data_IF_390085046959
#
_entry.id   IF_390085046959
#
_cell.length_a   1.000
_cell.length_b   1.000
_cell.length_c   1.000
_cell.angle_alpha   90.00
_cell.angle_beta   90.00
_cell.angle_gamma   90.00
#
_symmetry.space_group_name_H-M   'P 1'
#
loop_
_entity.id
_entity.type
_entity.pdbx_description
1 polymer ?
#
# COMPACT_ATOMS: atom_id res chain seq x y z
N UNK A 1 86.00 -54.03 38.53
CA UNK A 1 84.32 -53.79 39.48
C UNK A 1 84.16 -52.58 38.32
N UNK A 2 82.93 -52.79 38.30
CA UNK A 2 82.61 -51.32 37.47
C UNK A 2 81.25 -50.69 38.41
N UNK A 3 81.43 -49.65 39.37
CA UNK A 3 81.12 -49.42 40.17
C UNK A 3 79.65 -48.60 39.02
N UNK A 4 78.19 -48.65 39.61
CA UNK A 4 77.00 -47.82 38.72
C UNK A 4 77.10 -46.50 39.48
N UNK A 5 77.35 -45.68 38.44
CA UNK A 5 77.17 -44.08 38.81
C UNK A 5 75.56 -43.66 38.79
N UNK A 6 75.56 -43.67 40.64
CA UNK A 6 73.85 -42.82 40.74
C UNK A 6 73.95 -41.45 40.71
N UNK A 7 73.49 -41.23 39.49
CA UNK A 7 73.10 -39.58 39.40
C UNK A 7 71.70 -39.99 39.16
N UNK A 8 71.05 -40.03 40.18
CA UNK A 8 69.61 -40.26 40.31
C UNK A 8 69.24 -38.59 40.42
N UNK A 9 68.38 -38.08 39.67
CA UNK A 9 68.61 -36.51 39.61
C UNK A 9 67.44 -36.30 41.03
N UNK A 10 67.99 -35.39 41.92
CA UNK A 10 66.91 -35.05 43.34
C UNK A 10 66.46 -33.80 42.75
N UNK A 11 64.77 -33.90 42.13
CA UNK A 11 64.19 -33.16 41.42
C UNK A 11 63.97 -32.31 42.73
N UNK A 12 64.49 -30.61 42.61
CA UNK A 12 64.01 -30.05 43.81
C UNK A 12 62.58 -29.71 44.23
N UNK A 13 62.55 -30.27 45.92
CA UNK A 13 60.90 -30.16 45.86
C UNK A 13 60.26 -28.55 45.72
N UNK A 14 60.83 -27.29 45.67
CA UNK A 14 60.17 -26.53 45.45
C UNK A 14 59.99 -26.73 43.70
N UNK A 15 60.30 -27.41 42.63
CA UNK A 15 59.95 -27.14 41.86
C UNK A 15 58.92 -28.20 41.53
N UNK A 16 59.03 -29.14 42.21
CA UNK A 16 57.40 -29.89 42.16
C UNK A 16 56.75 -29.16 42.54
N UNK A 17 56.34 -28.18 43.62
CA UNK A 17 55.18 -27.82 44.35
C UNK A 17 54.85 -26.82 43.27
N UNK A 18 55.85 -26.16 42.60
CA UNK A 18 55.90 -25.17 41.85
C UNK A 18 54.82 -25.49 40.41
N UNK A 19 55.53 -26.96 39.85
CA UNK A 19 54.74 -27.90 38.68
C UNK A 19 53.22 -27.97 39.23
N UNK A 20 52.71 -28.90 40.68
CA UNK A 20 51.59 -29.02 40.69
C UNK A 20 50.83 -27.42 40.83
N UNK A 21 51.12 -26.38 41.35
CA UNK A 21 50.24 -25.58 41.15
C UNK A 21 50.23 -24.88 39.69
N UNK A 22 50.96 -25.08 38.97
CA UNK A 22 50.43 -24.83 37.51
C UNK A 22 49.90 -25.72 36.97
N UNK A 23 49.89 -26.97 37.06
CA UNK A 23 49.20 -28.21 36.69
C UNK A 23 47.04 -27.67 37.55
N UNK A 24 47.30 -27.20 38.95
CA UNK A 24 46.08 -26.71 39.23
C UNK A 24 45.49 -26.04 38.78
N UNK A 25 46.03 -24.80 38.05
CA UNK A 25 45.53 -23.95 37.82
C UNK A 25 45.29 -24.13 36.39
N UNK A 26 45.95 -24.66 35.69
CA UNK A 26 45.46 -25.13 34.28
C UNK A 26 44.56 -25.84 34.10
N UNK A 27 44.02 -26.91 34.99
CA UNK A 27 43.23 -27.62 35.18
C UNK A 27 41.76 -26.89 35.52
N UNK A 28 42.02 -25.82 36.29
CA UNK A 28 41.05 -25.09 36.65
C UNK A 28 40.53 -24.08 35.53
N UNK A 29 41.25 -23.60 34.28
CA UNK A 29 41.18 -23.06 33.20
C UNK A 29 40.34 -23.91 31.88
N UNK A 30 41.05 -25.62 32.15
CA UNK A 30 40.35 -26.00 31.26
C UNK A 30 39.12 -26.04 31.43
N UNK A 31 38.91 -26.45 33.05
CA UNK A 31 37.13 -26.63 33.53
C UNK A 31 36.44 -25.42 32.81
N UNK A 32 36.91 -24.43 33.14
CA UNK A 32 36.17 -23.29 33.05
C UNK A 32 35.83 -23.21 31.19
N UNK A 33 36.84 -23.10 30.54
CA UNK A 33 36.71 -23.43 29.11
C UNK A 33 35.92 -24.34 29.08
N UNK A 34 35.22 -25.41 29.30
CA UNK A 34 34.68 -26.23 28.94
C UNK A 34 33.32 -26.19 29.36
N UNK A 35 32.97 -25.58 30.51
CA UNK A 35 31.81 -24.90 30.61
C UNK A 35 31.60 -23.99 29.80
N UNK A 36 32.49 -22.65 29.22
CA UNK A 36 32.21 -22.15 28.09
C UNK A 36 31.49 -22.28 27.08
N UNK A 37 32.29 -23.64 26.61
CA UNK A 37 31.87 -24.44 25.40
C UNK A 37 30.79 -24.69 25.74
N UNK A 38 30.14 -25.08 26.40
CA UNK A 38 28.89 -26.35 27.22
C UNK A 38 27.91 -25.40 26.83
N UNK A 39 28.01 -23.90 27.81
CA UNK A 39 27.26 -22.61 27.78
C UNK A 39 27.28 -22.36 25.80
N UNK A 40 27.73 -22.06 25.15
CA UNK A 40 28.03 -21.56 23.74
C UNK A 40 27.03 -22.67 22.97
N UNK A 41 27.19 -23.79 23.41
CA UNK A 41 26.53 -25.00 22.41
C UNK A 41 25.25 -24.80 22.90
N UNK A 42 24.86 -24.86 24.38
CA UNK A 42 23.60 -24.83 23.91
C UNK A 42 22.55 -23.18 24.04
N UNK A 43 23.33 -22.29 23.77
CA UNK A 43 23.02 -20.44 23.22
C UNK A 43 22.80 -20.89 21.97
N UNK A 44 23.29 -21.36 21.21
CA UNK A 44 23.81 -21.52 19.82
C UNK A 44 22.68 -22.79 19.36
N UNK A 45 21.94 -23.76 20.20
CA UNK A 45 20.81 -24.55 19.89
C UNK A 45 19.54 -23.83 20.49
N UNK A 46 19.43 -23.13 21.48
CA UNK A 46 18.55 -21.92 21.72
C UNK A 46 17.88 -21.18 20.73
N UNK A 47 19.14 -20.61 20.21
CA UNK A 47 19.19 -19.59 18.80
C UNK A 47 18.58 -20.16 17.87
N UNK A 48 18.98 -20.99 16.69
CA UNK A 48 18.88 -22.14 16.10
C UNK A 48 16.87 -22.75 16.29
N UNK A 49 16.34 -22.92 17.05
CA UNK A 49 14.99 -23.05 17.71
C UNK A 49 14.20 -21.51 17.48
N UNK A 50 14.79 -20.81 18.14
CA UNK A 50 14.07 -19.65 18.25
C UNK A 50 13.85 -18.93 16.68
N UNK A 51 15.09 -19.17 16.05
CA UNK A 51 15.25 -18.86 14.67
C UNK A 51 13.65 -19.27 13.76
N UNK A 52 13.83 -20.90 13.37
CA UNK A 52 13.11 -21.74 13.21
C UNK A 52 11.61 -21.58 13.70
N UNK A 53 11.21 -20.72 14.65
CA UNK A 53 9.93 -20.56 14.94
C UNK A 53 9.65 -19.30 14.50
N UNK A 54 10.09 -18.64 14.55
CA UNK A 54 10.35 -17.11 13.68
C UNK A 54 9.74 -17.28 12.16
N UNK A 55 10.66 -18.23 11.44
CA UNK A 55 10.67 -18.41 10.26
C UNK A 55 8.85 -19.13 10.30
N UNK A 56 8.53 -20.12 10.77
CA UNK A 56 7.73 -20.72 11.07
C UNK A 56 6.41 -19.61 11.30
N UNK A 57 6.36 -18.57 11.94
CA UNK A 57 5.19 -17.55 12.72
C UNK A 57 5.43 -16.59 11.16
N UNK A 58 6.41 -16.19 10.48
CA UNK A 58 6.35 -15.73 9.38
C UNK A 58 5.71 -16.48 8.00
N UNK A 59 6.37 -17.49 7.50
CA UNK A 59 5.44 -17.93 6.85
C UNK A 59 3.63 -18.40 7.47
N UNK A 60 3.10 -18.26 8.17
CA UNK A 60 1.62 -18.35 8.49
C UNK A 60 1.64 -17.37 8.23
N UNK A 61 1.86 -15.91 8.63
CA UNK A 61 1.18 -14.59 8.48
C UNK A 61 1.87 -14.11 6.75
N UNK A 62 2.63 -14.95 6.19
CA UNK A 62 3.21 -14.28 4.73
C UNK A 62 1.54 -15.32 4.24
N UNK A 63 1.15 -16.45 4.32
CA UNK A 63 0.21 -17.19 3.96
C UNK A 63 -1.36 -16.66 4.12
N UNK A 64 -1.38 -15.74 5.36
CA UNK A 64 -2.20 -14.82 5.90
C UNK A 64 -2.89 -13.95 4.74
N UNK A 65 -1.74 -12.67 4.72
CA UNK A 65 -1.68 -11.92 3.90
C UNK A 65 -2.29 -11.89 2.62
N UNK A 66 -1.57 -13.10 2.21
CA UNK A 66 -1.23 -13.88 0.75
C UNK A 66 -3.08 -14.35 -0.03
N UNK A 67 -3.71 -14.75 1.23
CA UNK A 67 -5.20 -14.73 1.34
C UNK A 67 -6.33 -13.93 1.13
N UNK A 68 -5.75 -12.96 2.26
CA UNK A 68 -6.26 -11.64 1.75
C UNK A 68 -5.99 -10.85 0.47
N UNK A 69 -4.59 -10.70 0.16
CA UNK A 69 -5.24 -10.45 -1.63
C UNK A 69 -5.64 -11.21 -2.40
N UNK A 70 -6.09 -12.18 -2.50
CA UNK A 70 -6.99 -12.95 -2.97
C UNK A 70 -8.33 -12.09 -3.15
N UNK A 71 -8.88 -12.35 -1.40
CA UNK A 71 -9.94 -11.39 -1.22
C UNK A 71 -10.31 -9.81 -2.30
N UNK A 72 -8.84 -9.44 -2.24
CA UNK A 72 -9.37 -7.86 -2.41
C UNK A 72 -9.26 -7.40 -3.53
N UNK A 73 -8.44 -8.55 -4.42
CA UNK A 73 -8.21 -8.78 -5.76
C UNK A 73 -9.86 -9.54 -6.29
N UNK A 74 -10.81 -9.94 -5.96
CA UNK A 74 -12.13 -10.74 -5.89
C UNK A 74 -13.14 -9.19 -6.06
N UNK A 75 -12.79 -8.21 -5.39
CA UNK A 75 -13.71 -7.32 -5.29
C UNK A 75 -13.38 -5.83 -6.44
N UNK A 76 -12.01 -6.32 -7.02
CA UNK A 76 -12.15 -5.41 -8.65
C UNK A 76 -13.23 -6.15 -9.48
N UNK A 77 -13.38 -5.01 -10.37
CA UNK A 77 -14.17 -5.43 -11.33
C UNK A 77 -13.46 -6.61 -12.43
N UNK A 78 -14.29 -7.67 -12.19
CA UNK A 78 -13.53 -8.79 -13.39
C UNK A 78 -14.11 -8.54 -14.50
N UNK A 79 -15.31 -7.86 -15.13
CA UNK A 79 -15.68 -7.68 -16.33
C UNK A 79 -15.86 -5.89 -16.71
N UNK A 80 -14.81 -5.35 -17.68
CA UNK A 80 -15.73 -3.96 -18.02
C UNK A 80 -17.06 -3.53 -19.26
N UNK A 81 -17.22 -2.38 -18.39
CA UNK A 81 -18.61 -2.39 -19.63
C UNK A 81 -18.24 -2.29 -21.07
N UNK A 82 -18.58 -2.59 -22.10
CA UNK A 82 -18.44 -2.35 -23.38
C UNK A 82 -18.65 -1.18 -24.47
N UNK A 83 -19.31 -0.22 -23.14
CA UNK A 83 -19.36 1.08 -23.96
C UNK A 83 -18.00 2.16 -23.08
N UNK A 84 -17.27 1.77 -22.34
CA UNK A 84 -16.19 2.14 -22.53
C UNK A 84 -14.82 1.53 -22.88
N UNK A 85 -13.78 2.80 -23.46
CA UNK A 85 -12.90 2.36 -23.90
C UNK A 85 -11.58 2.45 -22.66
N UNK A 86 -11.14 1.56 -21.97
CA UNK A 86 -10.44 1.92 -20.22
C UNK A 86 -9.19 0.72 -20.05
N UNK A 87 -8.51 2.11 -19.70
CA UNK A 87 -7.14 1.34 -19.15
C UNK A 87 -7.26 1.53 -17.70
N UNK A 88 -5.89 0.36 -16.95
CA UNK A 88 -6.28 0.80 -15.30
C UNK A 88 -5.19 0.28 -15.44
N UNK A 89 -4.37 0.50 -13.55
CA UNK A 89 -3.09 0.21 -13.09
C UNK A 89 -3.63 0.18 -12.01
N UNK A 90 -3.51 -1.22 -10.77
CA UNK A 90 -3.67 -1.09 -9.80
C UNK A 90 -2.44 -2.14 -9.17
N UNK A 91 -1.86 -1.58 -8.32
CA UNK A 91 -0.56 -1.52 -7.97
C UNK A 91 -0.24 -1.34 -6.48
N UNK A 92 -0.83 -2.52 -5.56
CA UNK A 92 -0.62 -2.46 -3.92
C UNK A 92 1.03 -2.03 -3.39
N UNK A 93 1.32 -1.47 -2.64
CA UNK A 93 2.52 -1.10 -2.09
C UNK A 93 2.75 -2.39 -1.75
N UNK A 94 2.28 -2.81 -1.03
CA UNK A 94 2.19 -4.43 -0.24
C UNK A 94 1.88 -5.35 -0.82
N UNK A 95 1.71 -6.78 -0.65
CA UNK A 95 0.66 -7.85 -1.45
C UNK A 95 -0.90 -7.12 -1.35
N UNK A 96 -0.84 -6.45 0.07
CA UNK A 96 -2.38 -5.50 -0.25
C UNK A 96 -2.50 -4.56 0.05
N UNK A 97 -3.08 -3.44 -0.29
CA UNK A 97 -3.28 -2.13 0.00
C UNK A 97 -4.63 -1.49 0.54
N UNK A 98 -4.00 -0.02 0.37
CA UNK A 98 -5.50 0.40 0.97
C UNK A 98 -6.21 1.35 -0.75
N UNK A 99 -5.63 1.37 -1.62
CA UNK A 99 -5.85 1.79 -2.47
C UNK A 99 -7.16 0.85 -3.87
N UNK A 100 -8.22 1.06 -4.16
CA UNK A 100 -8.75 0.32 -4.79
C UNK A 100 -9.48 0.90 -5.98
N UNK A 101 -10.18 0.68 -6.61
CA UNK A 101 -11.61 1.23 -7.92
C UNK A 101 -12.75 0.11 -8.20
N UNK A 102 -13.68 0.91 -8.60
CA UNK A 102 -14.74 0.33 -8.69
C UNK A 102 -15.29 0.89 -10.14
N UNK A 103 -16.00 0.07 -10.66
CA UNK A 103 -16.68 0.30 -12.65
C UNK A 103 -17.72 -0.62 -12.30
N UNK A 104 -18.69 -0.12 -12.44
CA UNK A 104 -19.94 -0.72 -12.48
C UNK A 104 -21.21 0.02 -13.83
N UNK A 105 -21.75 -0.90 -14.40
CA UNK A 105 -22.52 -0.75 -15.21
C UNK A 105 -24.09 -0.41 -14.39
N UNK A 106 -24.53 0.77 -14.91
CA UNK A 106 -25.86 0.90 -13.85
C UNK A 106 -27.02 1.22 -14.80
N UNK A 107 -26.83 0.61 -16.09
CA UNK A 107 -28.09 0.59 -17.26
C UNK A 107 -27.74 1.37 -18.42
N UNK A 108 -28.17 2.65 -17.77
CA UNK A 108 -27.96 3.88 -18.21
C UNK A 108 -26.97 4.63 -18.26
N UNK A 109 -26.29 4.59 -17.13
CA UNK A 109 -25.07 5.24 -16.72
C UNK A 109 -24.10 4.46 -16.67
N UNK A 110 -22.82 4.87 -16.32
CA UNK A 110 -21.55 3.73 -15.49
C UNK A 110 -20.67 4.62 -14.32
N UNK A 111 -21.03 3.66 -13.48
CA UNK A 111 -19.98 4.52 -12.04
C UNK A 111 -18.81 3.95 -12.28
N UNK A 112 -17.59 5.04 -12.04
CA UNK A 112 -16.20 4.86 -11.97
C UNK A 112 -16.26 5.51 -10.91
N UNK A 113 -15.13 4.60 -9.79
CA UNK A 113 -14.48 5.35 -8.23
C UNK A 113 -13.48 5.06 -8.15
N UNK A 114 -12.22 5.45 -7.83
CA UNK A 114 -11.15 5.49 -7.70
C UNK A 114 -10.60 5.91 -6.14
N UNK A 115 -10.27 5.01 -5.11
CA UNK A 115 -10.25 4.90 -3.81
C UNK A 115 -8.99 5.31 -3.24
N UNK A 116 -8.80 5.93 -2.32
CA UNK A 116 -7.48 5.62 -1.18
C UNK A 116 -8.12 5.63 -0.13
N UNK A 117 -7.93 4.84 0.84
CA UNK A 117 -8.18 4.21 1.78
C UNK A 117 -6.92 4.41 2.92
N UNK A 118 -7.16 5.09 4.16
CA UNK A 118 -5.99 5.63 4.90
C UNK A 118 -5.39 4.52 5.36
N UNK A 119 -4.16 4.48 5.04
CA UNK A 119 -3.18 3.50 5.03
C UNK A 119 -2.78 2.63 4.70
N UNK A 120 -1.68 2.33 4.33
CA UNK A 120 -0.81 0.56 3.48
C UNK A 120 -1.08 -0.27 3.72
N UNK A 121 -1.11 -1.58 3.18
CA UNK A 121 -0.71 -2.97 3.78
C UNK A 121 -2.25 -3.22 4.32
N UNK A 122 -2.20 -4.10 5.62
CA UNK A 122 -3.09 -4.89 6.27
C UNK A 122 -4.17 -4.17 6.96
N UNK A 123 -3.91 -2.68 7.54
CA UNK A 123 -4.54 -1.98 7.70
C UNK A 123 -5.79 -1.05 6.92
N UNK A 124 -4.75 -0.99 5.49
CA UNK A 124 -5.58 -0.30 4.00
C UNK A 124 -6.17 -1.05 4.02
N UNK A 125 -5.96 -2.26 3.65
CA UNK A 125 -6.56 -3.40 3.02
C UNK A 125 -8.26 -3.70 3.58
N UNK A 126 -8.05 -3.99 5.40
CA UNK A 126 -9.55 -3.86 6.25
C UNK A 126 -10.11 -2.51 5.67
N UNK A 127 -9.46 -1.75 5.68
CA UNK A 127 -10.36 -0.03 5.59
C UNK A 127 -10.77 -0.54 4.17
N UNK A 128 -10.40 -0.43 2.83
CA UNK A 128 -10.59 -0.60 1.47
C UNK A 128 -11.34 -1.93 1.32
N UNK A 129 -11.78 -2.82 1.74
CA UNK A 129 -12.91 -4.23 2.06
C UNK A 129 -13.70 -3.13 2.75
N UNK A 130 -13.92 -2.63 3.56
CA UNK A 130 -14.71 -2.15 4.65
C UNK A 130 -15.96 -1.14 3.36
N UNK A 131 -15.07 -0.42 2.67
CA UNK A 131 -15.61 0.72 1.76
C UNK A 131 -15.87 0.32 0.78
N UNK A 132 -15.81 -1.37 0.08
CA UNK A 132 -15.98 -1.67 -1.21
C UNK A 132 -17.59 -2.27 -1.01
N UNK A 133 -17.47 -2.45 0.24
CA UNK A 133 -18.63 -3.32 0.99
C UNK A 133 -20.04 -2.27 0.94
N UNK A 134 -19.47 -0.76 1.19
CA UNK A 134 -20.23 0.08 1.88
C UNK A 134 -20.43 0.68 -0.40
N UNK A 135 -19.66 0.41 -1.00
CA UNK A 135 -19.93 1.19 -2.20
C UNK A 135 -20.93 0.25 -3.19
N UNK A 136 -20.71 -1.54 -2.80
CA UNK A 136 -21.51 -2.29 -3.25
C UNK A 136 -23.35 -2.19 -2.79
N UNK A 137 -22.96 -1.43 -1.35
CA UNK A 137 -24.41 -1.42 -0.79
C UNK A 137 -25.10 -0.15 -1.62
N UNK A 138 -24.52 1.04 -1.79
CA UNK A 138 -25.14 2.44 -1.93
C UNK A 138 -25.46 2.04 -3.46
N UNK A 139 -24.75 1.82 -4.49
CA UNK A 139 -24.87 1.82 -5.53
C UNK A 139 -26.16 0.93 -6.05
N UNK A 140 -26.91 -0.11 -5.26
CA UNK A 140 -27.92 -0.58 -5.38
C UNK A 140 -28.84 0.02 -4.51
N UNK A 141 -28.90 1.44 -4.20
CA UNK A 141 -29.79 2.39 -3.59
C UNK A 141 -30.54 3.14 -4.38
N UNK A 142 -31.75 2.72 -4.71
CA UNK A 142 -32.63 3.57 -6.11
C UNK A 142 -32.22 5.27 -5.62
N UNK A 143 -32.33 5.65 -3.96
CA UNK A 143 -32.00 7.06 -4.10
C UNK A 143 -30.86 7.92 -4.62
N UNK A 144 -29.99 7.19 -3.96
CA UNK A 144 -28.65 7.62 -5.19
C UNK A 144 -28.33 8.00 -6.12
N UNK A 145 -28.52 9.48 -6.79
CA UNK A 145 -28.52 10.06 -8.44
C UNK A 145 -27.56 10.04 -8.71
N UNK A 146 -26.65 10.79 -7.57
CA UNK A 146 -25.52 11.93 -8.07
C UNK A 146 -24.29 11.92 -7.81
N UNK A 147 -23.25 11.49 -7.93
CA UNK A 147 -22.14 11.58 -7.92
C UNK A 147 -20.99 12.04 -6.75
N UNK A 148 -21.79 13.74 -6.29
CA UNK A 148 -21.61 13.76 -4.49
C UNK A 148 -22.40 13.20 -3.45
N UNK A 149 -23.89 12.30 -4.19
CA UNK A 149 -24.60 11.72 -2.93
C UNK A 149 -24.07 10.13 -2.80
N UNK A 150 -23.24 9.87 -3.82
CA UNK A 150 -22.71 9.00 -3.76
C UNK A 150 -21.39 8.70 -2.42
N UNK A 151 -20.59 9.40 -2.45
CA UNK A 151 -19.55 10.53 -1.59
C UNK A 151 -20.46 10.29 -0.18
N UNK A 152 -21.17 11.70 -0.10
CA UNK A 152 -22.16 11.73 1.09
C UNK A 152 -22.46 10.65 1.49
N UNK A 153 -23.42 9.37 1.22
CA UNK A 153 -23.55 8.22 1.69
C UNK A 153 -22.47 6.99 2.16
N UNK A 154 -21.14 7.16 1.27
CA UNK A 154 -20.28 6.73 1.90
C UNK A 154 -19.63 7.17 3.06
N UNK A 155 -19.41 8.61 3.20
CA UNK A 155 -18.74 9.76 4.56
C UNK A 155 -19.68 8.93 5.57
N UNK A 156 -21.13 9.24 5.77
CA UNK A 156 -22.22 8.55 6.55
C UNK A 156 -21.63 7.28 6.97
N UNK A 157 -21.51 6.08 6.24
CA UNK A 157 -21.99 5.05 6.56
C UNK A 157 -20.70 4.53 6.90
N UNK A 158 -19.09 5.45 6.66
CA UNK A 158 -18.38 4.19 6.80
C UNK A 158 -17.71 5.35 8.31
N UNK A 159 -18.13 6.81 9.04
CA UNK A 159 -18.76 7.26 9.95
C UNK A 159 -19.62 6.58 11.02
N UNK A 160 -20.36 6.24 10.67
CA UNK A 160 -21.23 5.62 11.40
C UNK A 160 -20.51 4.50 11.97
N UNK A 161 -20.21 3.77 10.90
CA UNK A 161 -19.62 2.13 11.31
C UNK A 161 -18.39 2.29 12.21
N UNK A 162 -17.35 2.99 12.07
CA UNK A 162 -16.04 3.35 12.83
C UNK A 162 -16.74 4.22 13.60
N UNK A 163 -17.90 5.00 14.28
CA UNK A 163 -17.85 5.60 15.44
C UNK A 163 -17.03 6.56 15.46
N UNK A 164 -17.09 7.36 14.20
CA UNK A 164 -16.32 8.83 14.17
C UNK A 164 -16.43 9.76 15.16
N UNK A 165 -18.08 9.86 15.28
CA UNK A 165 -18.68 10.99 15.93
C UNK A 165 -19.22 10.63 17.46
N UNK A 166 -19.53 9.43 17.85
CA UNK A 166 -19.48 8.56 19.47
C UNK A 166 -18.78 9.05 19.86
N UNK A 167 -18.70 10.08 21.05
CA UNK A 167 -18.54 10.85 22.19
C UNK A 167 -17.62 9.57 22.93
N UNK A 168 -18.29 8.35 22.96
CA UNK A 168 -17.64 7.19 24.02
C UNK A 168 -16.44 6.28 23.65
N UNK A 169 -16.14 6.76 22.19
CA UNK A 169 -14.88 5.67 21.54
C UNK A 169 -14.31 6.73 21.13
N UNK A 170 -13.24 5.91 20.84
CA UNK A 170 -11.58 6.92 20.42
C UNK A 170 -11.56 7.06 18.92
N UNK A 171 -11.83 8.52 18.91
CA UNK A 171 -11.94 9.33 17.80
C UNK A 171 -10.79 8.89 16.57
N UNK A 172 -11.25 7.97 15.62
CA UNK A 172 -10.16 7.45 14.58
C UNK A 172 -10.52 8.98 13.31
N UNK A 173 -9.40 9.06 12.35
CA UNK A 173 -9.68 10.05 11.17
C UNK A 173 -9.32 8.84 9.85
N UNK A 174 -9.68 7.74 10.02
CA UNK A 174 -9.66 6.58 9.35
C UNK A 174 -11.03 6.84 7.84
N UNK A 175 -10.36 6.80 6.80
CA UNK A 175 -11.70 7.54 6.05
C UNK A 175 -10.61 7.22 4.85
N UNK A 176 -11.23 7.83 3.68
CA UNK A 176 -10.50 7.61 2.20
C UNK A 176 -10.55 8.57 1.11
N UNK A 177 -9.55 9.14 0.89
CA UNK A 177 -9.64 10.23 -0.29
C UNK A 177 -9.88 9.88 -1.60
N UNK A 178 -10.77 10.35 -2.70
CA UNK A 178 -11.20 9.63 -4.25
C UNK A 178 -12.08 10.24 -4.62
N UNK A 179 -12.56 9.87 -6.02
CA UNK A 179 -13.30 10.26 -7.02
C UNK A 179 -13.95 9.65 -7.46
N UNK A 180 -15.38 9.70 -7.87
CA UNK A 180 -16.68 9.28 -8.43
C UNK A 180 -17.07 10.04 -9.68
N UNK A 181 -17.03 9.16 -10.42
CA UNK A 181 -17.66 9.68 -11.88
C UNK A 181 -18.75 8.82 -12.38
N UNK A 182 -19.87 9.31 -12.59
CA UNK A 182 -20.92 8.80 -13.19
C UNK A 182 -21.37 9.28 -14.76
N UNK A 183 -21.01 8.69 -15.67
CA UNK A 183 -21.07 8.67 -16.68
C UNK A 183 -22.04 8.20 -17.35
N UNK A 184 -23.21 9.19 -18.02
CA UNK A 184 -24.27 9.13 -18.91
C UNK A 184 -24.34 8.64 -20.25
N UNK A 185 -24.43 7.10 -20.71
CA UNK A 185 -23.97 6.90 -21.73
C UNK A 185 -24.66 7.74 -22.93
N UNK A 186 -26.16 7.54 -23.01
CA UNK A 186 -26.77 8.39 -24.37
C UNK A 186 -26.08 10.16 -24.24
N UNK A 187 -26.02 10.83 -22.78
CA UNK A 187 -25.79 12.37 -23.18
C UNK A 187 -24.30 12.44 -23.09
N UNK A 188 -23.75 11.39 -22.57
CA UNK A 188 -22.31 11.73 -22.76
C UNK A 188 -21.91 12.55 -21.79
N UNK A 189 -22.46 13.22 -20.33
CA UNK A 189 -22.40 13.71 -19.48
C UNK A 189 -22.15 12.83 -18.14
N UNK A 190 -20.87 13.56 -17.51
CA UNK A 190 -20.60 12.98 -16.50
C UNK A 190 -20.96 14.04 -15.90
N UNK A 191 -20.62 13.25 -14.50
CA UNK A 191 -20.91 13.98 -13.10
C UNK A 191 -19.89 13.27 -11.85
N UNK A 192 -19.00 13.93 -11.63
CA UNK A 192 -18.08 14.07 -10.87
C UNK A 192 -18.33 14.51 -9.43
N UNK A 193 -17.74 13.76 -8.64
CA UNK A 193 -17.22 14.24 -6.99
C UNK A 193 -16.26 13.54 -6.97
N UNK A 194 -14.96 14.95 -5.65
CA UNK A 194 -13.92 14.53 -5.14
C UNK A 194 -13.90 14.90 -3.81
N UNK A 195 -13.50 13.53 -2.98
CA UNK A 195 -13.13 14.07 -1.42
C UNK A 195 -11.61 13.75 -1.31
N UNK A 196 -10.72 15.38 -1.13
CA UNK A 196 -9.65 15.57 -1.61
C UNK A 196 -8.95 14.86 -2.51
N UNK A 197 -9.81 15.21 -3.79
CA UNK A 197 -8.90 14.09 -5.29
C UNK A 197 -9.56 15.15 -6.48
N UNK A 198 -9.15 15.08 -7.26
CA UNK A 198 -9.46 15.49 -9.01
C UNK A 198 -9.43 14.65 -9.45
N UNK A 199 -9.77 14.69 -10.95
CA UNK A 199 -9.88 13.91 -12.53
C UNK A 199 -8.89 15.17 -12.96
N UNK A 200 -8.70 14.48 -14.08
CA UNK A 200 -8.24 15.25 -15.56
C UNK A 200 -9.01 14.68 -16.66
N UNK A 201 -9.39 15.85 -17.67
CA UNK A 201 -9.93 15.49 -18.58
C UNK A 201 -8.94 15.73 -19.87
N UNK A 202 -8.87 15.09 -20.27
CA UNK A 202 -7.61 15.09 -21.95
C UNK A 202 -8.91 15.80 -22.96
N UNK A 203 -9.22 16.89 -23.14
CA UNK A 203 -9.71 17.58 -24.52
C UNK A 203 -8.47 16.37 -26.25
N UNK A 204 -9.80 16.44 -26.91
CA UNK A 204 -8.74 16.27 -28.16
C UNK A 204 -7.89 17.44 -28.39
N UNK A 205 -6.70 17.55 -28.96
CA UNK A 205 -5.79 18.35 -29.31
C UNK A 205 -5.89 19.51 -28.55
N UNK A 206 -6.10 19.51 -26.98
CA UNK A 206 -5.77 20.39 -25.81
C UNK A 206 -5.37 20.47 -24.84
N UNK A 207 -5.17 21.14 -23.58
CA UNK A 207 -4.22 21.08 -22.66
C UNK A 207 -5.43 20.44 -21.53
N UNK A 208 -4.41 19.22 -20.83
CA UNK A 208 -5.45 18.72 -19.59
C UNK A 208 -6.46 19.56 -19.02
N UNK A 209 -7.50 19.15 -18.63
CA UNK A 209 -8.27 20.20 -17.66
C UNK A 209 -8.28 19.55 -16.12
N UNK A 210 -8.17 20.03 -14.84
CA UNK A 210 -8.25 19.49 -13.66
C UNK A 210 -9.83 20.27 -13.36
N UNK A 211 -10.37 19.02 -13.01
CA UNK A 211 -11.11 19.22 -12.16
C UNK A 211 -10.87 19.03 -10.84
N UNK A 212 -11.49 19.68 -9.50
CA UNK A 212 -10.83 19.77 -8.19
C UNK A 212 -12.67 18.97 -7.32
N UNK A 213 -12.39 18.27 -6.58
CA UNK A 213 -13.43 17.74 -5.50
C UNK A 213 -12.86 19.05 -4.58
N UNK A 214 -13.65 18.40 -3.46
CA UNK A 214 -14.34 18.76 -2.21
C UNK A 214 -12.47 18.63 -0.99
N UNK A 215 -12.35 19.68 -0.20
CA UNK A 215 -11.39 19.64 0.28
C UNK A 215 -11.26 19.03 1.76
N UNK A 216 -12.54 17.85 1.62
CA UNK A 216 -12.83 17.26 2.75
C UNK A 216 -12.64 15.39 2.50
N UNK A 217 -11.82 14.61 3.26
CA UNK A 217 -11.73 13.57 3.16
C UNK A 217 -13.01 12.83 3.45
N UNK A 218 -13.84 11.54 3.09
CA UNK A 218 -14.68 10.92 2.97
C UNK A 218 -14.57 10.03 4.20
N UNK A 219 -15.30 10.10 5.27
CA UNK A 219 -15.08 9.70 6.68
C UNK A 219 -14.10 10.27 7.36
N UNK A 220 -13.23 9.66 8.60
CA UNK A 220 -12.88 10.29 9.44
C UNK A 220 -13.52 11.84 10.34
N UNK A 221 -12.97 12.17 11.99
CA UNK A 221 -13.43 12.86 12.81
C UNK A 221 -13.46 14.27 12.55
N UNK A 222 -12.97 14.42 11.09
CA UNK A 222 -12.03 15.91 11.12
C UNK A 222 -13.18 16.35 9.96
N UNK A 223 -13.96 15.56 9.17
CA UNK A 223 -15.03 15.51 8.32
C UNK A 223 -16.28 15.82 8.85
N UNK A 224 -17.42 17.02 9.17
CA UNK A 224 -18.38 16.76 9.72
C UNK A 224 -19.38 15.80 9.25
N UNK A 225 -20.22 15.16 10.41
CA UNK A 225 -21.43 14.30 9.89
C UNK A 225 -21.82 14.55 9.38
N UNK A 226 -23.12 13.81 8.04
CA UNK A 226 -23.63 14.99 7.05
C UNK A 226 -22.81 15.68 6.43
N UNK A 227 -21.53 15.33 6.23
CA UNK A 227 -20.88 16.76 4.71
C UNK A 227 -21.56 15.88 3.65
N UNK A 228 -21.91 17.51 2.91
CA UNK A 228 -22.28 17.01 1.41
C UNK A 228 -21.50 17.40 0.41
N UNK A 229 -21.11 16.52 0.02
CA UNK A 229 -19.80 16.43 -1.34
C UNK A 229 -20.66 17.40 -2.70
N UNK A 230 -19.47 17.83 -3.32
CA UNK A 230 -20.39 18.96 -4.51
C UNK A 230 -20.72 17.51 -5.81
N UNK A 231 -21.67 18.39 -6.61
CA UNK A 231 -21.54 17.75 -7.63
C UNK A 231 -21.20 18.40 -9.49
N UNK A 232 -20.04 18.11 -9.93
CA UNK A 232 -19.72 18.63 -10.55
C UNK A 232 -20.32 17.88 -12.27
N UNK A 233 -20.98 18.65 -13.33
CA UNK A 233 -21.24 18.07 -14.43
C UNK A 233 -20.19 18.91 -15.93
N UNK A 234 -19.86 17.82 -16.77
CA UNK A 234 -19.36 18.01 -17.78
C UNK A 234 -19.63 17.32 -18.86
N UNK A 235 -19.83 17.77 -20.45
CA UNK A 235 -19.67 16.75 -21.56
C UNK A 235 -18.59 16.10 -21.55
N UNK A 236 -18.34 14.88 -21.94
CA UNK A 236 -17.16 14.11 -21.64
C UNK A 236 -17.15 13.34 -23.33
N UNK A 237 -17.94 13.60 -24.64
CA UNK A 237 -17.76 13.47 -25.65
C UNK A 237 -16.69 12.68 -26.25
N UNK A 238 -15.77 13.88 -25.76
CA UNK A 238 -14.25 13.99 -26.99
C UNK A 238 -13.23 14.34 -25.71
N UNK A 239 -13.59 13.66 -24.72
CA UNK A 239 -12.44 13.92 -23.34
C UNK A 239 -12.31 11.89 -23.17
N UNK A 240 -10.47 12.07 -23.14
CA UNK A 240 -10.14 10.96 -22.09
C UNK A 240 -10.36 11.26 -20.65
N UNK A 241 -11.41 10.74 -19.71
CA UNK A 241 -10.74 11.01 -18.08
C UNK A 241 -10.02 10.44 -17.15
N UNK A 242 -9.26 10.90 -16.58
CA UNK A 242 -8.01 10.14 -15.95
C UNK A 242 -8.39 10.64 -14.37
N UNK A 243 -8.60 9.17 -13.74
CA UNK A 243 -8.54 9.23 -12.33
C UNK A 243 -7.13 8.56 -11.58
N UNK A 244 -6.83 8.85 -10.69
CA UNK A 244 -5.57 8.36 -9.77
C UNK A 244 -5.29 8.51 -8.29
N UNK A 245 -5.15 7.63 -7.75
CA UNK A 245 -4.78 8.18 -6.22
C UNK A 245 -3.20 9.03 -6.28
N UNK A 246 -2.93 9.78 -4.58
CA UNK A 246 -1.76 10.45 -5.14
C UNK A 246 -0.82 9.36 -4.70
N UNK A 247 -0.27 8.14 -4.71
CA UNK A 247 0.90 7.71 -4.86
C UNK A 247 1.26 7.58 -6.53
N UNK A 248 0.57 8.15 -7.64
CA UNK A 248 0.86 7.97 -8.53
C UNK A 248 2.14 9.80 -8.85
N UNK A 249 1.79 10.52 -7.93
CA UNK A 249 2.69 11.81 -8.10
C UNK A 249 3.71 12.18 -7.01
N UNK A 250 3.14 11.10 -5.96
CA UNK A 250 4.35 10.93 -4.74
C UNK A 250 5.48 10.33 -4.85
N UNK A 251 5.59 9.51 -6.45
CA UNK A 251 6.40 8.74 -6.44
C UNK A 251 8.20 9.43 -6.17
N UNK A 252 8.96 8.96 -5.65
CA UNK A 252 10.31 9.98 -5.25
C UNK A 252 11.02 9.30 -6.47
N UNK A 253 12.00 10.62 -7.04
CA UNK A 253 13.19 10.47 -8.20
C UNK A 253 13.95 9.60 -7.05
N UNK A 254 15.06 9.35 -8.25
CA UNK A 254 16.83 9.16 -7.78
C UNK A 254 17.27 9.76 -7.58
N UNK A 255 18.58 9.83 -6.55
CA UNK A 255 19.83 11.17 -6.24
C UNK A 255 20.09 11.40 -7.61
N UNK A 256 21.12 12.41 -7.23
CA UNK A 256 21.11 13.39 -6.58
C UNK A 256 19.82 13.76 -6.58
N UNK A 257 18.97 14.03 -7.17
CA UNK A 257 18.12 15.10 -7.47
C UNK A 257 16.29 14.11 -6.58
N UNK A 258 16.36 14.18 -5.57
CA UNK A 258 15.25 13.40 -4.55
C UNK A 258 14.42 14.57 -4.45
N UNK A 259 13.21 14.36 -5.86
CA UNK A 259 11.97 15.14 -5.58
C UNK A 259 10.88 14.11 -5.87
N UNK A 260 9.64 14.96 -5.55
CA UNK A 260 8.46 14.17 -5.71
C UNK A 260 8.33 14.07 -7.36
N UNK A 261 7.72 12.75 -7.94
CA UNK A 261 6.94 12.91 -9.78
C UNK A 261 6.66 14.37 -9.87
N UNK A 262 5.32 14.25 -8.69
CA UNK A 262 4.51 15.66 -8.81
C UNK A 262 3.48 15.58 -9.91
N UNK A 263 2.70 16.35 -9.97
CA UNK A 263 1.22 16.83 -10.48
C UNK A 263 1.96 17.33 -12.11
N UNK A 264 3.27 17.98 -11.76
CA UNK A 264 3.51 19.31 -13.28
C UNK A 264 4.41 18.17 -14.05
N UNK A 265 4.78 16.99 -13.89
CA UNK A 265 5.13 15.89 -14.80
C UNK A 265 4.22 14.96 -14.82
N UNK A 266 3.38 14.91 -14.45
CA UNK A 266 1.78 14.06 -14.36
C UNK A 266 0.95 14.64 -15.63
N UNK A 267 0.80 16.20 -15.54
CA UNK A 267 -0.30 16.78 -16.77
C UNK A 267 0.76 17.03 -17.99
N UNK A 268 2.19 16.95 -18.05
CA UNK A 268 2.82 17.04 -19.42
C UNK A 268 3.23 15.59 -19.78
N UNK A 269 3.03 14.63 -19.09
CA UNK A 269 3.11 13.67 -19.73
C UNK A 269 1.38 13.53 -20.75
N UNK A 270 0.52 13.20 -19.77
CA UNK A 270 -1.18 13.69 -19.96
C UNK A 270 -1.13 14.78 -21.53
N UNK A 271 -0.24 15.98 -21.28
CA UNK A 271 -0.40 16.57 -22.68
C UNK A 271 -0.12 15.85 -24.04
N UNK A 272 0.97 15.17 -23.61
CA UNK A 272 1.81 14.86 -24.82
C UNK A 272 1.17 13.64 -25.57
N UNK A 273 0.61 12.59 -24.59
CA UNK A 273 -0.52 11.75 -25.39
C UNK A 273 -1.66 11.81 -25.64
N UNK A 274 -2.04 12.82 -25.92
CA UNK A 274 -3.70 12.80 -26.10
C UNK A 274 -4.09 12.13 -27.47
N UNK A 275 -3.86 10.68 -27.21
CA UNK A 275 -4.39 10.37 -28.72
C UNK A 275 -5.12 8.91 -28.67
N UNK A 276 -6.68 9.51 -28.07
CA UNK A 276 -7.65 8.88 -27.62
C UNK A 276 -7.48 7.11 -26.99
N UNK A 277 -6.24 6.69 -26.68
CA UNK A 277 -6.42 5.43 -26.66
C UNK A 277 -5.91 5.64 -24.65
N UNK A 278 -6.81 5.38 -23.87
CA UNK A 278 -6.98 5.66 -22.70
C UNK A 278 -5.69 4.39 -21.58
N UNK A 279 -5.70 2.93 -22.94
CA UNK A 279 -4.57 2.18 -22.13
C UNK A 279 -3.09 2.59 -22.57
N UNK A 280 -2.84 3.12 -23.78
CA UNK A 280 -1.95 3.59 -23.82
C UNK A 280 -1.44 5.22 -22.89
N UNK A 281 -2.22 5.56 -22.63
CA UNK A 281 -2.12 7.45 -21.20
C UNK A 281 -1.37 6.17 -20.01
N UNK A 282 -2.35 4.81 -19.78
CA UNK A 282 -1.32 4.25 -18.90
C UNK A 282 -0.16 4.02 -18.82
N UNK A 283 -0.03 3.50 -19.93
CA UNK A 283 1.67 2.87 -20.32
C UNK A 283 2.52 3.68 -20.13
N UNK A 284 2.13 4.61 -20.44
CA UNK A 284 2.94 6.23 -20.87
C UNK A 284 3.32 6.38 -19.55
N UNK A 285 2.63 6.73 -18.78
CA UNK A 285 2.52 7.25 -16.94
C UNK A 285 3.67 6.63 -16.28
N UNK A 286 3.46 4.93 -16.54
CA UNK A 286 4.17 4.02 -15.83
C UNK A 286 5.68 3.96 -16.53
N UNK A 287 5.80 4.09 -17.57
CA UNK A 287 7.27 4.43 -18.11
C UNK A 287 7.65 5.48 -17.23
N UNK A 288 7.03 6.60 -17.42
CA UNK A 288 7.55 7.95 -16.94
C UNK A 288 8.09 8.04 -15.65
N UNK A 289 6.93 7.33 -14.54
CA UNK A 289 7.08 6.73 -13.45
C UNK A 289 8.77 5.91 -13.23
N UNK A 290 8.50 5.02 -13.83
CA UNK A 290 9.93 3.96 -13.75
C UNK A 290 10.91 4.79 -14.01
N UNK A 291 11.15 5.26 -14.83
CA UNK A 291 12.33 6.25 -15.39
C UNK A 291 12.22 7.28 -14.16
N UNK A 292 11.52 8.03 -14.00
CA UNK A 292 11.37 8.97 -12.98
C UNK A 292 12.29 8.50 -11.22
N UNK A 293 11.83 7.29 -10.89
CA UNK A 293 11.95 6.37 -9.47
C UNK A 293 13.36 6.02 -9.79
N UNK A 294 14.12 4.99 -10.86
CA UNK A 294 15.42 4.66 -10.63
C UNK A 294 14.71 3.33 -10.34
N UNK A 295 15.98 3.03 -9.17
CA UNK A 295 15.74 2.28 -8.26
C UNK A 295 15.30 2.32 -6.52
N UNK A 296 14.62 3.42 -6.92
CA UNK A 296 14.03 3.79 -5.48
C UNK A 296 12.91 2.37 -5.76
N UNK A 297 12.32 2.40 -4.50
CA UNK A 297 10.95 1.91 -3.84
C UNK A 297 9.59 2.38 -4.10
N UNK A 298 8.63 2.27 -4.10
CA UNK A 298 7.30 2.65 -4.23
C UNK A 298 7.14 2.86 -2.81
N UNK A 299 6.38 3.88 -2.24
CA UNK A 299 6.54 5.09 -1.21
C UNK A 299 4.65 4.47 -0.71
N UNK A 300 3.79 4.19 -1.70
CA UNK A 300 2.53 4.11 -1.55
C UNK A 300 1.86 3.34 -2.57
N UNK A 301 0.49 2.73 -2.27
CA UNK A 301 -0.23 2.36 -3.18
C UNK A 301 -1.01 3.51 -4.82
N UNK A 302 -0.52 2.64 -5.79
CA UNK A 302 -0.85 3.24 -6.90
C UNK A 302 -1.90 2.78 -7.81
N UNK A 303 -3.56 3.63 -7.74
CA UNK A 303 -4.07 3.66 -8.63
C UNK A 303 -4.55 4.57 -9.72
N UNK A 304 -4.47 4.25 -11.14
CA UNK A 304 -4.42 5.01 -12.33
C UNK A 304 -5.62 4.50 -13.05
N UNK A 305 -7.00 5.16 -13.61
CA UNK A 305 -8.19 4.82 -14.30
C UNK A 305 -8.21 5.70 -15.40
N UNK A 306 -8.17 5.91 -16.53
CA UNK A 306 -7.95 6.31 -17.97
C UNK A 306 -9.47 5.52 -18.18
N UNK A 307 -10.56 6.54 -19.15
CA UNK A 307 -11.57 5.80 -19.86
C UNK A 307 -11.96 6.86 -20.82
N UNK A 308 -12.89 6.41 -21.73
CA UNK A 308 -13.54 7.08 -22.47
C UNK A 308 -14.85 6.92 -22.99
N UNK A 309 -15.61 7.24 -23.68
CA UNK A 309 -17.09 6.87 -23.85
C UNK A 309 -16.40 5.87 -25.38
N UNK A 310 -17.03 5.15 -25.94
CA UNK A 310 -16.81 5.22 -27.14
C UNK A 310 -18.09 5.78 -28.18
#
# INVERSE_FOLDING_TARGET
MVTPDSSEANMDLSEVARLESEISNQTKQIKKLEMQVKLGGNLAKELERQKSLAIEAQEEVKKSIQYASRIQGAMLPSTLPSDLNIGTVWKPLNVVGGDFYVIKDLGESILIAVLDCTGHGVPGALLSTLTGSIFDRIINDADVKKAGEYLTSAHNLISAMLGQHDDSKVKSNDGFDGSICLVHKKTKTLQFAGARSSIFLLPLNSQPIEMKGNRKSAGGSRTPINYVFDTHEVNVADHIVVMLTDGIVDVMGEEPVSVLFGKDRLLKILSMWNDYDPSRIINNVQIALDNHRGTQPFRDDMTLVAFRLN
#
